data_IF_627714417678
#
_entry.id   IF_627714417678
#
_cell.length_a   1.000
_cell.length_b   1.000
_cell.length_c   1.000
_cell.angle_alpha   90.00
_cell.angle_beta   90.00
_cell.angle_gamma   90.00
#
_symmetry.space_group_name_H-M   'P 1'
#
loop_
_entity.id
_entity.type
_entity.pdbx_description
1 polymer ?
#
# COMPACT_ATOMS: atom_id res chain seq x y z
N UNK A 1 5.71 -11.33 -11.77
CA UNK A 1 7.09 -11.90 -11.83
C UNK A 1 7.54 -11.30 -12.88
N UNK A 2 9.02 -10.34 -12.12
CA UNK A 2 9.92 -9.65 -13.01
C UNK A 2 11.06 -10.58 -13.31
N UNK A 3 11.60 -11.02 -14.39
CA UNK A 3 12.93 -11.63 -14.81
C UNK A 3 14.23 -10.83 -14.20
N UNK A 4 15.04 -10.88 -14.44
CA UNK A 4 16.40 -10.40 -13.77
C UNK A 4 16.62 -9.11 -14.99
N UNK A 5 16.94 -9.84 -16.15
CA UNK A 5 17.34 -8.61 -17.20
C UNK A 5 16.14 -7.29 -17.22
N UNK A 6 15.08 -7.72 -16.98
CA UNK A 6 14.04 -6.87 -17.31
C UNK A 6 13.66 -5.49 -16.05
N UNK A 7 14.43 -5.90 -15.06
CA UNK A 7 14.30 -5.26 -13.60
C UNK A 7 15.23 -3.64 -14.05
N UNK A 8 16.18 -3.45 -14.71
CA UNK A 8 16.70 -2.45 -15.02
C UNK A 8 15.71 -1.69 -15.63
N UNK A 9 15.39 -2.26 -16.90
CA UNK A 9 14.48 -1.46 -17.59
C UNK A 9 13.52 -0.90 -17.19
N UNK A 10 12.58 -2.19 -15.76
CA UNK A 10 11.96 -1.12 -15.06
C UNK A 10 12.72 0.19 -14.20
N UNK A 11 12.98 -0.09 -13.56
CA UNK A 11 14.08 0.83 -12.72
C UNK A 11 14.40 2.48 -13.74
N UNK A 12 14.72 2.34 -15.11
CA UNK A 12 15.14 2.98 -15.53
C UNK A 12 13.38 3.79 -16.18
N UNK A 13 12.87 3.13 -16.84
CA UNK A 13 10.95 3.78 -17.07
C UNK A 13 10.28 4.34 -15.85
N UNK A 14 10.69 3.70 -14.60
CA UNK A 14 9.47 4.26 -13.52
C UNK A 14 10.62 5.54 -12.58
N UNK A 15 11.63 5.85 -13.27
CA UNK A 15 12.64 6.76 -12.73
C UNK A 15 11.89 8.06 -12.59
N UNK A 16 11.55 8.56 -14.07
CA UNK A 16 10.89 9.97 -14.03
C UNK A 16 9.57 9.76 -13.55
N UNK A 17 9.07 9.20 -13.23
CA UNK A 17 6.97 8.64 -12.65
C UNK A 17 7.64 9.12 -11.25
N UNK A 18 8.45 8.25 -10.58
CA UNK A 18 9.32 8.68 -9.33
C UNK A 18 9.28 9.85 -8.75
N UNK A 19 9.70 10.94 -9.70
CA UNK A 19 10.31 12.21 -9.72
C UNK A 19 8.84 13.01 -9.79
N UNK A 20 7.55 12.62 -10.97
CA UNK A 20 6.64 13.42 -10.42
C UNK A 20 5.45 13.36 -9.58
N UNK A 21 5.81 11.83 -8.48
CA UNK A 21 5.63 11.53 -7.71
C UNK A 21 5.82 11.90 -6.73
N UNK A 22 7.37 12.28 -6.38
CA UNK A 22 8.64 13.47 -5.31
C UNK A 22 7.43 15.47 -5.42
N UNK A 23 7.10 15.39 -6.87
CA UNK A 23 6.67 16.66 -7.17
C UNK A 23 4.83 16.76 -6.01
N UNK A 24 4.21 15.94 -5.98
CA UNK A 24 2.96 15.69 -5.70
C UNK A 24 3.19 14.93 -3.81
N UNK A 25 4.42 14.66 -3.61
CA UNK A 25 4.18 14.60 -2.30
C UNK A 25 4.72 15.72 -1.89
N UNK A 26 5.81 16.74 -2.55
CA UNK A 26 6.21 18.07 -1.81
C UNK A 26 4.66 18.69 -1.57
N UNK A 27 4.05 19.00 -2.07
CA UNK A 27 2.64 19.57 -2.31
C UNK A 27 2.32 18.72 -0.93
N UNK A 28 2.07 17.87 -0.62
CA UNK A 28 1.58 16.94 0.14
C UNK A 28 2.30 17.36 1.73
N UNK A 29 3.27 17.50 1.81
CA UNK A 29 4.83 18.05 2.56
C UNK A 29 3.78 19.61 2.89
N UNK A 30 3.85 20.53 2.04
CA UNK A 30 3.53 22.05 2.34
C UNK A 30 1.85 21.92 2.87
N UNK A 31 0.96 20.71 2.63
CA UNK A 31 -0.36 20.68 3.09
C UNK A 31 -0.08 20.36 4.53
N UNK A 32 0.64 19.45 4.84
CA UNK A 32 1.04 18.99 6.15
C UNK A 32 1.84 20.50 7.20
N UNK A 33 2.76 20.92 6.56
CA UNK A 33 2.76 22.07 7.23
C UNK A 33 2.12 22.77 7.29
N UNK A 34 1.15 23.05 6.77
CA UNK A 34 -0.29 24.68 6.81
C UNK A 34 -0.91 23.62 7.99
N UNK A 35 -1.09 23.06 8.62
CA UNK A 35 -1.80 22.03 9.92
C UNK A 35 -0.55 22.38 10.82
N UNK A 36 0.96 21.83 10.92
CA UNK A 36 1.54 21.58 11.55
C UNK A 36 2.78 22.48 12.26
N UNK A 37 2.57 23.51 11.41
CA UNK A 37 3.81 25.00 11.77
C UNK A 37 3.34 25.72 12.28
N UNK A 38 2.17 25.75 12.83
CA UNK A 38 1.40 26.93 13.89
C UNK A 38 1.95 26.18 15.37
N UNK A 39 2.35 25.36 15.35
CA UNK A 39 2.94 24.56 16.59
C UNK A 39 3.79 24.35 16.62
N UNK A 40 4.68 24.88 16.12
CA UNK A 40 6.48 24.89 15.88
C UNK A 40 6.83 23.60 15.02
N UNK A 41 6.37 22.92 14.46
CA UNK A 41 6.55 22.01 13.59
C UNK A 41 6.98 21.99 12.13
N UNK A 42 8.20 21.81 11.39
CA UNK A 42 8.35 22.30 10.34
C UNK A 42 8.77 21.02 9.59
N UNK A 43 8.08 20.08 8.98
CA UNK A 43 8.36 18.78 7.83
C UNK A 43 8.90 19.41 6.89
N UNK A 44 9.75 18.45 6.36
CA UNK A 44 11.32 18.91 5.21
C UNK A 44 10.94 17.87 4.50
N UNK A 45 10.81 17.67 2.33
CA UNK A 45 10.82 16.65 2.21
C UNK A 45 11.94 15.68 1.91
N UNK A 46 13.35 16.91 1.77
CA UNK A 46 14.55 16.43 1.57
C UNK A 46 15.22 15.91 2.27
N UNK A 47 15.25 16.51 3.78
CA UNK A 47 16.14 16.54 4.85
C UNK A 47 15.27 15.41 5.75
N UNK A 48 13.62 15.32 5.94
CA UNK A 48 13.25 14.69 6.91
C UNK A 48 12.48 13.17 6.38
N UNK A 49 11.92 13.16 5.32
CA UNK A 49 11.29 11.91 4.16
C UNK A 49 11.82 11.49 3.69
N UNK A 50 13.06 11.84 2.47
CA UNK A 50 13.58 11.53 1.60
C UNK A 50 14.80 10.01 2.44
N UNK A 51 15.39 10.66 3.37
CA UNK A 51 16.57 9.52 4.49
C UNK A 51 15.81 8.38 4.99
N UNK A 52 14.97 8.35 5.27
CA UNK A 52 13.79 7.57 5.99
C UNK A 52 13.19 6.45 5.40
N UNK A 53 13.53 6.76 3.74
CA UNK A 53 12.84 5.98 2.90
C UNK A 53 13.54 5.59 1.70
N UNK A 54 13.66 4.28 0.86
CA UNK A 54 14.13 3.30 -0.11
C UNK A 54 14.54 3.71 -1.00
N UNK A 55 14.53 5.56 -1.27
CA UNK A 55 14.10 6.23 -3.10
C UNK A 55 15.58 5.86 -3.46
N UNK A 56 16.63 6.20 -3.16
CA UNK A 56 18.02 5.69 -3.37
C UNK A 56 18.51 4.40 -3.76
N UNK A 57 17.59 3.29 -3.83
CA UNK A 57 17.81 2.16 -4.19
C UNK A 57 16.79 1.80 -5.27
N UNK A 58 15.51 2.95 -5.78
CA UNK A 58 14.60 2.63 -6.66
C UNK A 58 13.33 2.85 -6.05
N UNK A 59 12.85 2.22 -4.65
CA UNK A 59 12.04 2.65 -3.81
C UNK A 59 11.24 4.16 -4.57
N UNK A 60 9.67 3.94 -4.47
CA UNK A 60 9.04 4.97 -4.53
C UNK A 60 8.13 5.60 -3.08
N UNK A 61 8.92 6.94 -2.95
CA UNK A 61 8.20 7.53 -1.32
C UNK A 61 6.50 7.55 -1.83
N UNK A 62 5.49 7.59 -0.09
CA UNK A 62 4.42 7.17 -0.47
C UNK A 62 4.07 8.43 1.04
N UNK A 63 2.80 8.20 0.96
CA UNK A 63 2.15 9.08 2.41
C UNK A 63 2.63 8.33 3.60
N UNK A 64 2.81 7.19 3.67
CA UNK A 64 3.58 6.71 4.60
C UNK A 64 4.85 6.60 5.05
N UNK A 65 5.55 7.36 4.10
CA UNK A 65 7.31 8.12 4.50
C UNK A 65 6.77 9.41 5.33
N UNK A 66 5.62 10.13 4.47
CA UNK A 66 5.38 11.67 4.91
C UNK A 66 5.21 11.78 6.35
N UNK A 67 4.36 10.65 6.70
CA UNK A 67 3.29 10.77 7.96
C UNK A 67 4.37 9.82 9.25
N UNK A 68 5.23 9.02 8.70
CA UNK A 68 6.04 8.39 9.74
C UNK A 68 7.27 9.67 9.64
N UNK A 69 7.52 10.52 8.99
CA UNK A 69 8.34 11.66 9.79
C UNK A 69 7.73 12.46 10.24
N UNK A 70 6.59 12.74 9.76
CA UNK A 70 5.66 13.84 10.54
C UNK A 70 5.77 13.53 12.63
N UNK A 71 5.46 11.83 12.68
CA UNK A 71 5.48 11.18 13.59
C UNK A 71 6.50 11.46 14.34
N UNK A 72 7.87 10.83 13.92
CA UNK A 72 9.16 11.59 14.58
C UNK A 72 9.12 12.80 15.00
N UNK A 73 8.75 13.66 13.92
CA UNK A 73 8.76 15.33 14.56
C UNK A 73 8.02 15.54 15.91
N UNK A 74 6.63 15.26 15.63
CA UNK A 74 6.00 15.09 16.70
C UNK A 74 6.19 14.67 17.99
N UNK A 75 6.68 13.27 18.39
CA UNK A 75 7.54 12.54 19.24
C UNK A 75 8.76 13.52 19.66
N UNK A 76 9.38 13.74 18.69
CA UNK A 76 10.73 15.41 19.00
C UNK A 76 10.10 16.14 19.66
N UNK A 77 9.09 16.59 19.68
CA UNK A 77 8.32 17.98 19.61
C UNK A 77 7.81 18.09 21.08
N UNK A 78 7.08 17.05 21.54
CA UNK A 78 6.39 16.53 22.34
C UNK A 78 6.68 15.81 23.43
N UNK A 79 8.00 15.11 23.40
CA UNK A 79 7.97 13.98 23.96
C UNK A 79 7.49 12.63 23.57
N UNK A 80 7.73 11.37 24.22
CA UNK A 80 6.90 10.65 23.73
C UNK A 80 5.76 10.40 24.97
N UNK A 81 5.62 10.94 26.15
CA UNK A 81 4.99 10.82 26.80
C UNK A 81 3.73 12.08 26.60
N UNK A 82 4.25 12.96 25.71
CA UNK A 82 3.32 13.89 25.32
C UNK A 82 2.81 14.25 23.98
N UNK A 83 2.99 12.63 23.58
CA UNK A 83 2.71 12.21 22.13
C UNK A 83 1.26 12.27 21.74
N UNK A 84 0.36 11.62 22.41
CA UNK A 84 -0.88 11.56 22.69
C UNK A 84 -1.68 13.20 22.69
N UNK A 85 -1.43 14.11 23.97
CA UNK A 85 -2.12 15.31 24.28
C UNK A 85 -1.92 15.89 22.82
N UNK A 86 -0.27 15.77 21.93
CA UNK A 86 -0.57 16.53 20.78
C UNK A 86 -1.40 16.19 19.89
N UNK A 87 -1.69 15.19 19.66
CA UNK A 87 -2.89 14.46 18.60
C UNK A 87 -3.84 15.06 19.21
N UNK A 88 -4.51 14.81 20.36
CA UNK A 88 -5.83 14.86 20.91
C UNK A 88 -6.33 17.05 21.00
N UNK A 89 -4.94 17.31 21.76
CA UNK A 89 -5.89 18.60 22.16
C UNK A 89 -5.19 19.45 20.79
N UNK A 90 -4.02 19.41 20.69
CA UNK A 90 -3.20 20.11 19.76
C UNK A 90 -3.21 20.04 18.03
N UNK A 91 -3.32 18.65 17.80
CA UNK A 91 -3.95 18.60 16.48
C UNK A 91 -6.07 18.29 16.15
N UNK A 92 -6.38 17.92 16.76
CA UNK A 92 -7.65 17.32 17.21
C UNK A 92 -7.93 16.61 16.76
N UNK A 93 -6.97 15.18 16.46
CA UNK A 93 -6.73 14.43 15.90
C UNK A 93 -8.26 13.26 16.92
N UNK A 94 -8.80 12.31 16.31
CA UNK A 94 -9.36 11.63 17.15
C UNK A 94 -8.73 10.31 17.31
N UNK A 95 -8.19 9.92 18.70
CA UNK A 95 -7.83 8.24 19.28
C UNK A 95 -8.30 7.70 19.56
N UNK A 96 -8.58 6.50 19.21
CA UNK A 96 -9.49 5.25 19.52
C UNK A 96 -8.42 4.49 20.56
N UNK A 97 -9.87 4.18 21.35
CA UNK A 97 -9.53 3.28 22.69
C UNK A 97 -8.07 2.65 22.53
N UNK A 98 -8.60 1.70 21.60
CA UNK A 98 -6.98 0.59 21.73
C UNK A 98 -5.64 1.55 20.75
N UNK A 99 -5.70 2.55 19.95
CA UNK A 99 -4.71 3.22 19.97
C UNK A 99 -4.07 3.85 21.01
N UNK A 100 -4.67 4.68 21.95
CA UNK A 100 -4.56 4.74 23.06
C UNK A 100 -3.52 4.56 23.85
N UNK A 101 -4.21 3.06 24.17
CA UNK A 101 -3.67 2.19 25.09
C UNK A 101 -1.81 2.01 24.50
N UNK A 102 -1.83 1.99 23.23
CA UNK A 102 -0.88 1.38 22.46
C UNK A 102 0.46 2.57 22.98
N UNK A 103 -0.05 4.08 21.98
CA UNK A 103 0.62 5.23 22.61
C UNK A 103 0.94 5.52 23.66
N UNK A 104 0.07 4.84 24.80
CA UNK A 104 0.78 5.32 26.28
C UNK A 104 1.40 4.04 26.99
N UNK A 105 1.69 3.29 26.08
CA UNK A 105 2.34 2.12 26.88
C UNK A 105 4.30 2.59 26.38
N UNK A 106 4.57 2.86 27.40
CA UNK A 106 6.41 2.82 27.19
C UNK A 106 7.06 2.32 26.73
N UNK A 107 6.82 0.99 27.22
CA UNK A 107 7.22 -0.58 26.56
C UNK A 107 6.95 -1.24 25.16
N UNK A 108 6.20 -0.47 24.56
CA UNK A 108 5.29 -0.51 22.92
C UNK A 108 6.81 -0.55 22.08
N UNK A 109 7.13 -1.66 21.57
CA UNK A 109 8.14 -1.65 20.60
C UNK A 109 7.73 -1.39 19.20
N UNK A 110 6.25 -0.91 18.78
CA UNK A 110 5.59 -0.46 17.59
C UNK A 110 4.93 0.81 18.06
N UNK A 111 5.51 1.43 18.51
CA UNK A 111 4.77 2.64 19.06
C UNK A 111 5.12 3.50 17.75
N UNK A 112 5.66 3.86 17.02
CA UNK A 112 6.52 4.80 15.34
C UNK A 112 5.25 4.12 14.81
N UNK A 113 4.95 2.86 14.61
CA UNK A 113 4.05 2.47 13.40
C UNK A 113 2.68 2.28 14.06
N UNK A 114 1.86 2.21 15.27
CA UNK A 114 0.88 2.64 16.01
C UNK A 114 0.38 4.14 15.38
N UNK A 115 1.47 5.02 15.62
CA UNK A 115 1.42 6.41 15.73
C UNK A 115 0.92 7.28 13.93
N UNK A 116 1.93 6.06 13.27
CA UNK A 116 1.81 6.33 12.04
C UNK A 116 0.36 5.93 11.08
N UNK A 117 -0.17 5.09 12.01
CA UNK A 117 -1.46 4.35 12.10
C UNK A 117 -2.74 5.29 12.18
N UNK A 118 -2.31 6.12 13.13
CA UNK A 118 -3.62 6.76 13.99
C UNK A 118 -3.39 8.61 12.50
N UNK A 119 -2.23 8.90 12.35
CA UNK A 119 -1.79 9.92 11.34
C UNK A 119 -2.56 9.71 10.06
N UNK A 120 -2.52 8.22 9.61
CA UNK A 120 -2.98 7.88 8.22
C UNK A 120 -4.41 8.12 8.26
N UNK A 121 -5.12 7.27 9.30
CA UNK A 121 -6.76 7.38 9.19
C UNK A 121 -7.08 9.05 9.58
N UNK A 122 -6.51 10.09 9.73
CA UNK A 122 -6.85 11.45 10.26
C UNK A 122 -6.39 12.29 9.37
N UNK A 123 -5.54 12.13 9.28
CA UNK A 123 -4.55 13.26 8.39
C UNK A 123 -4.51 12.95 6.73
N UNK A 124 -5.02 11.90 5.77
CA UNK A 124 -4.33 11.63 4.69
C UNK A 124 -5.76 12.55 4.04
N UNK A 125 -7.43 12.12 4.25
CA UNK A 125 -8.04 12.80 3.08
C UNK A 125 -8.39 14.70 3.42
N UNK A 126 -6.95 14.60 4.34
CA UNK A 126 -7.18 16.48 4.47
C UNK A 126 -5.63 16.71 3.63
N UNK A 127 -4.78 16.02 3.87
CA UNK A 127 -3.44 16.69 2.52
C UNK A 127 -3.35 15.75 1.31
N UNK A 128 -4.48 15.58 1.19
CA UNK A 128 -3.74 14.07 -0.04
C UNK A 128 -4.43 15.31 -1.11
N UNK A 129 -2.98 15.34 -2.34
CA UNK A 129 -3.33 15.23 -3.66
C UNK A 129 -3.41 14.25 -4.74
N UNK A 130 -4.35 14.52 -5.63
CA UNK A 130 -4.53 13.33 -6.62
C UNK A 130 -3.28 13.41 -7.61
N UNK A 131 -3.03 11.68 -7.61
CA UNK A 131 -2.10 11.35 -8.57
C UNK A 131 -2.74 11.38 -10.21
N UNK A 132 -1.42 12.16 -10.79
CA UNK A 132 -1.99 12.47 -12.31
C UNK A 132 -0.76 11.71 -12.63
N UNK A 133 -0.15 13.14 -13.22
CA UNK A 133 1.63 12.09 -14.29
C UNK A 133 2.18 11.37 -13.62
N UNK A 134 1.99 10.97 -12.34
CA UNK A 134 3.07 9.69 -12.08
C UNK A 134 2.46 8.60 -12.22
N UNK A 135 1.13 8.10 -12.66
CA UNK A 135 0.52 7.27 -13.07
C UNK A 135 0.75 6.85 -14.51
N UNK A 136 0.81 5.50 -14.83
CA UNK A 136 1.01 4.47 -16.15
C UNK A 136 -0.07 4.63 -16.37
N UNK A 137 -0.40 4.51 -17.91
CA UNK A 137 -2.10 4.14 -18.68
C UNK A 137 -1.69 2.51 -18.80
N UNK A 138 -2.76 1.79 -18.38
CA UNK A 138 -2.70 0.38 -18.03
C UNK A 138 -2.27 -0.03 -19.72
N UNK A 139 -2.80 0.52 -20.72
CA UNK A 139 -2.10 -0.74 -22.38
C UNK A 139 -0.69 -0.01 -22.20
N UNK A 140 0.15 0.58 -22.01
CA UNK A 140 1.81 1.14 -21.85
C UNK A 140 2.36 0.14 -20.37
N UNK A 141 1.83 0.15 -19.90
CA UNK A 141 2.26 -0.78 -18.11
C UNK A 141 2.07 -2.47 -18.76
N UNK A 142 0.82 -2.67 -20.00
CA UNK A 142 1.05 -3.77 -20.57
C UNK A 142 2.16 -4.13 -21.26
N UNK A 143 2.22 -3.14 -22.05
CA UNK A 143 3.31 -3.24 -22.96
C UNK A 143 4.89 -3.32 -22.72
N UNK A 144 4.92 -2.60 -21.64
CA UNK A 144 6.47 -2.50 -20.83
C UNK A 144 6.72 -3.61 -20.31
N UNK A 145 5.63 -4.40 -19.43
CA UNK A 145 5.30 -6.10 -18.79
C UNK A 145 5.61 -7.02 -20.11
N UNK A 146 4.85 -6.78 -21.29
CA UNK A 146 5.40 -7.73 -22.44
C UNK A 146 7.40 -7.31 -22.77
N UNK A 147 7.43 -6.38 -22.97
CA UNK A 147 8.71 -5.74 -23.26
C UNK A 147 9.93 -6.13 -22.18
N UNK A 148 9.86 -6.49 -21.23
CA UNK A 148 10.71 -7.26 -19.80
C UNK A 148 10.09 -8.67 -19.71
N UNK A 149 9.18 -9.54 -20.49
CA UNK A 149 8.96 -10.33 -20.14
C UNK A 149 8.13 -10.94 -18.44
N UNK A 150 7.72 -9.48 -18.10
CA UNK A 150 6.73 -9.36 -16.73
C UNK A 150 5.75 -9.88 -16.67
N UNK A 151 4.84 -10.39 -15.84
CA UNK A 151 3.49 -10.76 -15.52
C UNK A 151 3.17 -10.06 -15.43
N UNK A 152 2.11 -8.96 -15.64
CA UNK A 152 1.27 -7.99 -15.39
C UNK A 152 0.10 -8.52 -14.57
N UNK A 153 0.00 -8.17 -13.34
CA UNK A 153 -1.39 -8.21 -12.27
C UNK A 153 -2.07 -7.36 -11.93
N UNK A 154 -3.27 -7.49 -12.07
CA UNK A 154 -4.12 -6.21 -11.33
C UNK A 154 -4.51 -6.54 -9.69
N UNK A 155 -4.35 -5.76 -8.86
CA UNK A 155 -4.44 -6.28 -7.71
C UNK A 155 -5.84 -5.77 -7.01
N UNK A 156 -6.75 -6.99 -6.97
CA UNK A 156 -8.11 -6.85 -6.28
C UNK A 156 -8.42 -6.60 -4.73
N UNK A 157 -9.00 -5.90 -4.68
CA UNK A 157 -9.03 -5.22 -3.38
C UNK A 157 -10.34 -5.49 -2.40
N UNK A 158 -11.51 -5.71 -2.99
CA UNK A 158 -12.73 -6.28 -2.91
C UNK A 158 -13.09 -5.48 -1.98
N UNK A 159 -14.90 -4.97 -1.83
CA UNK A 159 -15.45 -4.16 -1.23
C UNK A 159 -14.82 -4.49 0.22
N UNK A 160 -14.75 -3.19 1.16
CA UNK A 160 -14.90 -3.37 2.74
C UNK A 160 -15.98 -3.03 3.12
N UNK A 161 -17.30 -3.98 3.46
CA UNK A 161 -18.16 -3.89 4.57
C UNK A 161 -17.32 -3.86 5.93
N UNK A 162 -18.83 -4.08 6.84
CA UNK A 162 -18.32 -3.93 8.22
C UNK A 162 -17.01 -4.69 8.67
N UNK A 163 -16.07 -3.90 9.39
CA UNK A 163 -15.11 -4.88 10.08
C UNK A 163 -15.44 -5.06 11.63
N UNK A 164 -14.93 -6.77 11.25
CA UNK A 164 -15.63 -7.53 12.46
C UNK A 164 -14.84 -6.71 13.77
N UNK A 165 -13.77 -6.31 13.52
CA UNK A 165 -12.74 -5.77 14.61
C UNK A 165 -12.98 -4.13 14.66
N UNK A 166 -13.63 -3.00 13.71
CA UNK A 166 -14.35 -1.88 13.86
C UNK A 166 -13.20 -0.77 13.33
N UNK A 167 -12.02 -1.54 13.12
CA UNK A 167 -10.61 -0.88 12.83
C UNK A 167 -10.89 0.00 11.13
N UNK A 168 -11.29 -0.21 10.08
CA UNK A 168 -11.82 -0.10 9.01
C UNK A 168 -12.85 0.69 8.65
N UNK A 169 -12.80 1.89 8.04
CA UNK A 169 -14.09 2.54 7.64
C UNK A 169 -14.61 1.67 6.17
N UNK A 170 -15.47 1.56 6.05
CA UNK A 170 -16.39 0.83 5.12
C UNK A 170 -16.02 1.40 3.34
N UNK A 171 -15.65 0.60 2.47
CA UNK A 171 -15.09 1.42 1.13
C UNK A 171 -15.87 0.31 0.17
N UNK A 172 -16.29 0.78 -0.94
CA UNK A 172 -16.45 0.54 -1.94
C UNK A 172 -15.52 0.35 -2.90
N UNK A 173 -14.97 -0.52 -3.89
CA UNK A 173 -14.20 -0.75 -4.66
C UNK A 173 -14.35 -1.49 -5.80
N UNK A 174 -14.14 -3.03 -6.29
CA UNK A 174 -14.37 -3.36 -7.56
C UNK A 174 -15.46 -4.08 -7.73
N UNK A 175 -16.41 -4.57 -6.48
CA UNK A 175 -17.23 -6.01 -6.46
C UNK A 175 -18.41 -5.73 -7.19
N UNK A 176 -19.07 -4.54 -7.39
CA UNK A 176 -20.36 -3.67 -8.30
C UNK A 176 -19.59 -4.27 -9.64
N UNK A 177 -19.00 -4.20 -10.05
CA UNK A 177 -18.27 -4.09 -11.23
C UNK A 177 -17.47 -5.04 -12.19
N UNK A 178 -17.10 -6.33 -11.20
CA UNK A 178 -16.42 -7.02 -10.92
C UNK A 178 -16.06 -7.61 -12.77
N UNK A 179 -17.29 -8.00 -13.28
CA UNK A 179 -17.22 -8.90 -14.65
C UNK A 179 -16.39 -7.95 -15.34
N UNK A 180 -17.31 -6.78 -15.69
CA UNK A 180 -17.08 -5.61 -16.73
C UNK A 180 -15.26 -5.33 -16.64
N UNK A 181 -14.90 -5.00 -15.57
CA UNK A 181 -13.54 -4.65 -14.77
C UNK A 181 -12.58 -6.18 -15.43
N UNK A 182 -12.98 -6.98 -14.78
CA UNK A 182 -11.82 -8.15 -15.48
C UNK A 182 -12.04 -8.76 -17.24
N UNK A 183 -13.45 -8.29 -17.66
CA UNK A 183 -13.47 -8.10 -19.05
C UNK A 183 -12.48 -6.86 -20.27
N UNK A 184 -12.58 -6.18 -19.59
CA UNK A 184 -11.33 -5.01 -19.81
C UNK A 184 -10.38 -5.17 -19.67
N UNK A 185 -9.60 -5.52 -18.50
CA UNK A 185 -8.08 -6.13 -18.17
C UNK A 185 -7.97 -7.19 -19.00
N UNK A 186 -8.85 -8.19 -19.18
CA UNK A 186 -8.13 -9.18 -20.53
C UNK A 186 -8.17 -8.76 -21.62
N UNK A 187 -9.13 -7.69 -22.05
CA UNK A 187 -9.24 -6.81 -23.26
C UNK A 187 -7.35 -6.17 -23.35
N UNK A 188 -6.92 -5.90 -22.55
CA UNK A 188 -5.97 -4.94 -22.64
C UNK A 188 -4.67 -5.77 -22.37
N UNK A 189 -4.77 -7.44 -21.98
CA UNK A 189 -3.38 -8.25 -21.91
C UNK A 189 -2.82 -8.47 -20.71
N UNK A 190 -3.71 -7.98 -19.37
CA UNK A 190 -3.73 -8.34 -18.18
C UNK A 190 -3.36 -9.59 -18.10
N UNK A 191 -2.18 -10.43 -17.59
CA UNK A 191 -2.05 -12.25 -16.88
C UNK A 191 -2.96 -12.61 -16.09
N UNK A 192 -2.65 -11.76 -14.87
CA UNK A 192 -3.09 -12.28 -13.73
C UNK A 192 -3.90 -11.52 -12.56
N UNK A 193 -5.10 -12.31 -11.84
CA UNK A 193 -5.33 -11.31 -10.80
C UNK A 193 -4.68 -11.62 -8.98
N UNK A 194 -3.96 -10.72 -8.77
CA UNK A 194 -3.66 -10.98 -7.26
C UNK A 194 -4.73 -10.53 -6.29
N UNK A 195 -4.99 -11.16 -5.30
CA UNK A 195 -5.85 -11.28 -4.62
C UNK A 195 -5.16 -11.15 -2.71
N UNK A 196 -5.59 -11.07 -1.54
CA UNK A 196 -5.12 -11.26 -0.27
C UNK A 196 -6.44 -12.20 0.70
N UNK A 197 -6.22 -13.87 0.44
CA UNK A 197 -7.04 -14.56 1.17
C UNK A 197 -7.40 -13.86 3.09
N UNK A 198 -6.21 -13.32 3.59
CA UNK A 198 -6.73 -12.64 4.70
C UNK A 198 -7.39 -11.22 4.92
N UNK A 199 -7.73 -10.80 3.88
CA UNK A 199 -8.31 -9.45 3.65
C UNK A 199 -9.92 -9.64 2.87
N UNK A 200 -9.79 -10.77 2.64
CA UNK A 200 -11.05 -11.26 1.52
C UNK A 200 -12.09 -11.82 2.11
N UNK A 201 -13.45 -11.36 2.08
CA UNK A 201 -14.39 -12.87 2.46
C UNK A 201 -14.13 -13.99 1.54
N UNK A 202 -15.22 -14.96 2.14
CA UNK A 202 -14.97 -16.51 1.39
C UNK A 202 -15.77 -16.06 0.32
N UNK A 203 -16.72 -15.31 0.16
CA UNK A 203 -17.84 -14.89 -1.02
C UNK A 203 -17.43 -14.51 -1.86
N UNK A 204 -16.74 -13.24 -2.07
CA UNK A 204 -15.57 -12.74 -2.84
C UNK A 204 -14.12 -13.35 -3.25
N UNK A 205 -14.37 -13.85 -3.10
CA UNK A 205 -13.18 -15.28 -3.01
C UNK A 205 -13.52 -16.24 -4.02
N UNK A 206 -14.36 -16.84 -3.54
CA UNK A 206 -15.09 -17.77 -4.31
C UNK A 206 -15.61 -16.98 -6.05
N UNK A 207 -16.34 -15.97 -5.68
CA UNK A 207 -16.63 -15.59 -6.95
C UNK A 207 -15.73 -15.26 -7.48
N UNK A 208 -14.34 -14.44 -7.22
CA UNK A 208 -13.36 -13.68 -8.09
C UNK A 208 -12.99 -14.91 -8.81
N UNK A 209 -12.59 -16.49 -7.85
CA UNK A 209 -11.72 -17.64 -8.22
C UNK A 209 -12.43 -18.02 -9.35
N UNK A 210 -13.20 -17.73 -9.62
CA UNK A 210 -14.77 -18.83 -10.60
C UNK A 210 -14.25 -17.90 -11.48
N UNK A 211 -14.36 -16.55 -11.67
CA UNK A 211 -14.16 -15.46 -12.97
C UNK A 211 -13.04 -15.84 -12.94
N UNK A 212 -11.42 -15.80 -12.47
CA UNK A 212 -10.74 -15.77 -13.07
C UNK A 212 -10.33 -17.08 -13.99
N UNK A 213 -10.64 -18.01 -13.63
CA UNK A 213 -10.61 -19.23 -14.21
C UNK A 213 -11.55 -19.57 -15.46
N UNK A 214 -12.46 -18.92 -15.65
CA UNK A 214 -13.70 -18.49 -16.39
C UNK A 214 -12.42 -18.05 -17.69
N UNK A 215 -11.66 -16.59 -17.29
CA UNK A 215 -11.34 -15.71 -18.46
C UNK A 215 -9.42 -16.33 -18.79
N UNK A 216 -9.56 -17.41 -17.52
CA UNK A 216 -8.47 -17.71 -18.09
C UNK A 216 -7.02 -16.52 -17.16
N UNK A 217 -7.09 -16.23 -16.50
CA UNK A 217 -6.43 -15.92 -15.08
C UNK A 217 -5.87 -16.26 -14.77
N UNK A 218 -4.23 -15.63 -14.42
CA UNK A 218 -3.24 -16.09 -13.42
C UNK A 218 -3.78 -15.85 -12.11
N UNK A 219 -3.91 -16.99 -11.29
CA UNK A 219 -3.87 -16.12 -9.89
C UNK A 219 -2.92 -16.56 -8.55
N UNK A 220 -2.80 -15.27 -8.48
CA UNK A 220 -1.79 -15.15 -7.25
C UNK A 220 -1.96 -14.63 -6.20
N UNK A 221 -1.33 -15.10 -5.02
CA UNK A 221 -1.33 -14.57 -3.37
C UNK A 221 -0.77 -12.97 -3.56
N UNK A 222 -1.45 -11.99 -3.24
CA UNK A 222 -0.91 -11.16 -3.12
C UNK A 222 -0.68 -10.43 -1.58
N UNK A 223 -0.68 -11.25 -0.78
CA UNK A 223 -0.57 -11.27 1.26
C UNK A 223 0.53 -9.88 1.04
N UNK A 224 0.12 -9.04 2.05
CA UNK A 224 0.99 -7.48 2.18
C UNK A 224 0.96 -7.74 3.86
N UNK A 225 2.26 -6.93 4.40
CA UNK A 225 2.87 -7.13 5.27
C UNK A 225 3.47 -5.37 5.78
N UNK A 226 2.13 -4.46 5.88
CA UNK A 226 2.64 -3.15 6.29
C UNK A 226 3.19 -2.53 7.97
N UNK A 227 2.67 -3.47 8.72
CA UNK A 227 3.17 -3.36 10.23
C UNK A 227 3.88 -4.63 10.60
N UNK A 228 4.49 -4.14 11.87
CA UNK A 228 5.31 -5.36 12.50
C UNK A 228 4.63 -5.96 13.47
N UNK A 229 3.85 -5.31 13.46
CA UNK A 229 2.38 -5.86 14.14
C UNK A 229 1.90 -7.10 13.78
N UNK A 230 1.90 -7.32 11.92
CA UNK A 230 1.38 -8.14 11.49
C UNK A 230 1.98 -9.33 11.45
N UNK A 231 1.23 -10.75 11.63
CA UNK A 231 2.14 -12.16 11.62
C UNK A 231 2.79 -12.23 9.88
N UNK A 232 3.43 -13.06 9.31
CA UNK A 232 4.06 -13.14 8.23
C UNK A 232 3.36 -14.68 7.65
N UNK A 233 2.85 -15.67 9.03
CA UNK A 233 1.91 -16.31 8.30
C UNK A 233 0.66 -16.23 8.48
N UNK A 234 0.04 -16.48 6.88
CA UNK A 234 -0.94 -16.54 6.16
C UNK A 234 -1.90 -17.82 7.07
N UNK A 235 -2.66 -17.62 7.73
CA UNK A 235 -3.17 -19.38 8.07
C UNK A 235 -4.32 -19.58 6.99
N UNK A 236 -4.75 -18.42 6.57
CA UNK A 236 -5.61 -18.51 5.47
C UNK A 236 -5.28 -19.46 4.52
N UNK A 237 -3.81 -19.67 3.93
CA UNK A 237 -3.39 -20.13 2.76
C UNK A 237 -3.13 -21.70 3.15
N UNK A 238 -3.31 -21.73 4.25
CA UNK A 238 -3.48 -23.75 4.37
C UNK A 238 -4.67 -24.46 4.03
N UNK A 239 -5.92 -23.94 4.12
CA UNK A 239 -6.81 -24.34 3.38
C UNK A 239 -6.57 -25.16 1.83
N UNK A 240 -7.10 -25.85 1.85
CA UNK A 240 -7.04 -26.73 0.49
C UNK A 240 -7.53 -25.91 -0.82
N UNK A 241 -8.57 -24.63 -0.45
CA UNK A 241 -9.28 -23.68 -1.90
C UNK A 241 -8.41 -23.02 -2.50
N UNK A 242 -6.98 -22.59 -1.26
CA UNK A 242 -5.85 -22.16 -2.03
C UNK A 242 -4.31 -22.45 -2.05
N UNK A 243 -4.50 -23.80 -2.39
CA UNK A 243 -3.25 -25.15 -2.49
C UNK A 243 -2.90 -23.93 -3.83
N UNK A 244 -3.21 -23.95 -5.20
CA UNK A 244 -3.21 -23.41 -6.47
C UNK A 244 -2.78 -22.29 -6.23
N UNK A 245 -2.81 -21.62 -5.10
CA UNK A 245 -1.61 -19.97 -5.26
C UNK A 245 0.02 -20.46 -4.59
N UNK A 246 -0.12 -21.94 -4.16
CA UNK A 246 1.43 -21.96 -3.76
C UNK A 246 2.23 -22.47 -4.79
N UNK A 247 1.27 -23.14 -6.07
CA UNK A 247 1.99 -23.70 -7.30
C UNK A 247 2.07 -22.85 -8.01
N UNK A 248 1.27 -21.47 -8.65
CA UNK A 248 1.62 -20.33 -8.73
C UNK A 248 2.82 -19.52 -8.74
N UNK A 249 2.93 -19.85 -6.97
CA UNK A 249 4.21 -18.92 -6.65
C UNK A 249 5.26 -19.40 -7.36
N UNK A 250 5.51 -20.82 -7.04
CA UNK A 250 6.48 -21.79 -7.63
C UNK A 250 6.67 -21.58 -8.81
N UNK A 251 5.78 -21.55 -9.94
CA UNK A 251 6.07 -20.98 -11.56
C UNK A 251 6.18 -19.43 -11.34
N UNK A 252 5.72 -18.94 -10.86
CA UNK A 252 6.38 -16.86 -11.02
C UNK A 252 7.72 -17.32 -10.31
N UNK A 253 8.44 -17.82 -9.61
CA UNK A 253 9.88 -17.97 -9.24
C UNK A 253 10.50 -18.38 -10.50
N UNK A 254 9.97 -19.77 -11.13
CA UNK A 254 10.26 -20.04 -12.19
C UNK A 254 10.62 -19.59 -13.48
N UNK A 255 9.51 -18.45 -13.33
CA UNK A 255 9.98 -17.58 -14.83
C UNK A 255 10.84 -16.57 -14.70
N UNK A 256 10.65 -15.51 -13.41
CA UNK A 256 11.73 -14.91 -13.01
C UNK A 256 13.43 -15.53 -13.32
N UNK A 257 13.55 -17.09 -13.01
CA UNK A 257 14.98 -17.77 -13.19
C UNK A 257 15.22 -17.79 -14.74
N UNK A 258 14.34 -18.42 -15.18
CA UNK A 258 14.09 -19.16 -16.52
C UNK A 258 13.97 -17.86 -18.08
N UNK A 259 13.68 -17.13 -17.72
CA UNK A 259 13.71 -15.90 -18.50
C UNK A 259 15.31 -15.49 -18.99
N UNK A 260 16.15 -15.78 -19.97
CA UNK A 260 17.37 -15.86 -19.98
C UNK A 260 17.38 -14.22 -20.67
#
# INVERSE_FOLDING_TARGET
GVPKPGRRKLQEYFAPLREKRNDRNRRMVANINSIVSPHGIVLDFDKDVLPISQYRYGGAVTERHLLYALGEKIVNNAEHKGTLRFLEQVLKIRVGEKQRMQLSDPDNPHFKYDLLGVLKAELVEKIYVPAEEECIPIAELVRLGREVDAIVCYAYLGDVGDSVTGDKKSAKFEDDYLEELLDQLKAFGVEGITYMPSRNTEQQLTRLQKLCRERGFAEISGEDINSPRQGFICEQLAKPQFSHLIDATWKLIEHERNAR
#
